data_IF_592051614010
#
_entry.id   IF_592051614010
#
_cell.length_a   1.000
_cell.length_b   1.000
_cell.length_c   1.000
_cell.angle_alpha   90.00
_cell.angle_beta   90.00
_cell.angle_gamma   90.00
#
_symmetry.space_group_name_H-M   'P 1'
#
loop_
_entity.id
_entity.type
_entity.pdbx_description
1 polymer ?
#
# COMPACT_ATOMS: atom_id res chain seq x y z
N UNK A 1 -10.47 5.51 9.70
CA UNK A 1 -10.15 6.43 9.17
C UNK A 1 -8.79 5.99 8.05
N UNK A 2 -8.01 5.12 8.66
CA UNK A 2 -6.70 4.78 7.57
C UNK A 2 -7.14 4.02 6.24
N UNK A 3 -8.21 2.68 6.50
CA UNK A 3 -9.23 1.90 5.56
C UNK A 3 -9.64 3.42 4.01
N UNK A 4 -10.54 4.10 4.84
CA UNK A 4 -11.15 5.34 4.09
C UNK A 4 -10.15 6.27 3.08
N UNK A 5 -8.91 6.67 3.45
CA UNK A 5 -8.12 7.20 3.19
C UNK A 5 -7.69 6.25 2.34
N UNK A 6 -7.12 5.49 2.63
CA UNK A 6 -6.02 4.32 1.58
C UNK A 6 -7.37 4.14 0.02
N UNK A 7 -8.23 4.14 0.47
CA UNK A 7 -9.76 3.35 -0.62
C UNK A 7 -9.82 4.66 -1.69
N UNK A 8 -10.06 5.95 -0.79
CA UNK A 8 -10.20 7.01 -1.10
C UNK A 8 -8.86 7.54 -2.36
N UNK A 9 -7.86 7.26 -1.77
CA UNK A 9 -6.68 7.36 -2.81
C UNK A 9 -6.60 6.07 -3.86
N UNK A 10 -6.84 5.34 -3.60
CA UNK A 10 -6.92 4.26 -4.81
C UNK A 10 -7.85 4.53 -6.08
N UNK A 11 -9.42 4.88 -5.68
CA UNK A 11 -10.02 5.23 -6.36
C UNK A 11 -9.91 6.52 -7.44
N UNK A 12 -9.15 7.83 -6.64
CA UNK A 12 -8.90 8.92 -6.99
C UNK A 12 -7.61 8.67 -8.34
N UNK A 13 -6.71 7.91 -7.91
CA UNK A 13 -5.55 7.16 -8.53
C UNK A 13 -6.28 6.91 -10.38
N UNK A 14 -7.17 5.54 -10.08
CA UNK A 14 -7.82 4.99 -11.33
C UNK A 14 -8.68 6.51 -11.99
N UNK A 15 -9.44 7.06 -11.25
CA UNK A 15 -10.25 7.90 -11.92
C UNK A 15 -9.15 9.04 -12.64
N UNK A 16 -7.76 9.71 -11.80
CA UNK A 16 -6.90 10.14 -12.84
C UNK A 16 -6.31 9.30 -13.67
N UNK A 17 -6.29 8.14 -13.90
CA UNK A 17 -5.86 7.18 -15.00
C UNK A 17 -6.54 7.20 -16.29
N UNK A 18 -7.87 7.03 -15.93
CA UNK A 18 -8.82 7.15 -16.91
C UNK A 18 -9.16 8.61 -17.41
N UNK A 19 -9.05 9.45 -16.66
CA UNK A 19 -9.47 10.58 -17.55
C UNK A 19 -8.06 11.32 -18.01
N UNK A 20 -6.71 10.39 -18.14
CA UNK A 20 -5.69 10.82 -19.17
C UNK A 20 -4.80 11.81 -18.36
N UNK A 21 -5.10 12.23 -17.04
CA UNK A 21 -4.70 12.66 -16.25
C UNK A 21 -3.20 12.57 -15.54
N UNK A 22 -2.34 13.25 -15.45
CA UNK A 22 -0.61 12.53 -14.51
C UNK A 22 -1.02 11.65 -13.13
N UNK A 23 -0.93 10.84 -12.67
CA UNK A 23 -0.89 9.89 -11.58
C UNK A 23 0.54 9.00 -11.15
N UNK A 24 1.34 9.36 -11.97
CA UNK A 24 2.73 8.32 -11.44
C UNK A 24 2.97 8.70 -9.79
N UNK A 25 2.66 9.61 -9.40
CA UNK A 25 3.01 10.47 -7.83
C UNK A 25 1.46 8.89 -7.00
N UNK A 26 0.31 9.48 -7.56
CA UNK A 26 -0.76 8.95 -6.84
C UNK A 26 -0.84 7.52 -6.51
N UNK A 27 -0.05 6.70 -7.76
CA UNK A 27 -0.09 5.30 -7.72
C UNK A 27 0.82 4.84 -7.05
N UNK A 28 2.01 5.74 -7.24
CA UNK A 28 3.32 4.86 -6.00
C UNK A 28 3.10 5.14 -4.91
N UNK A 29 2.02 6.42 -4.53
CA UNK A 29 1.86 6.35 -3.56
C UNK A 29 0.83 4.99 -2.73
N UNK A 30 -0.44 4.99 -3.47
CA UNK A 30 -1.14 3.32 -3.60
C UNK A 30 -0.39 2.60 -2.94
N UNK A 31 0.52 2.27 -4.16
CA UNK A 31 1.63 0.78 -4.26
C UNK A 31 2.08 0.95 -3.30
N UNK A 32 2.62 1.54 -2.27
CA UNK A 32 3.21 1.10 -1.33
C UNK A 32 2.82 1.06 0.27
N UNK A 33 1.43 2.49 0.36
CA UNK A 33 0.90 2.81 1.76
C UNK A 33 -0.26 1.80 1.50
N UNK A 34 -1.10 1.50 0.49
CA UNK A 34 -2.49 0.79 0.33
C UNK A 34 -2.37 -0.56 1.49
N UNK A 35 -1.19 -1.67 0.87
CA UNK A 35 -0.61 -2.66 1.51
C UNK A 35 0.19 -2.86 2.45
N UNK A 36 0.35 -1.51 3.22
CA UNK A 36 0.60 -1.41 4.42
C UNK A 36 -0.13 -0.97 5.62
N UNK A 37 -1.03 -0.53 4.69
CA UNK A 37 -2.80 -0.37 5.76
C UNK A 37 -3.02 -1.28 5.81
N UNK A 38 -3.20 -2.43 4.81
CA UNK A 38 -3.86 -3.64 4.87
C UNK A 38 -3.07 -4.60 5.86
N UNK A 39 -2.28 -4.46 5.78
CA UNK A 39 -1.30 -5.44 6.89
C UNK A 39 -1.77 -5.21 8.17
N UNK A 40 -1.35 -3.28 8.88
CA UNK A 40 -1.54 -3.37 9.63
C UNK A 40 -3.07 -3.56 10.38
N UNK A 41 -3.54 -3.46 9.41
CA UNK A 41 -4.75 -3.94 9.69
C UNK A 41 -5.42 -5.66 10.42
N UNK A 42 -4.46 -6.33 9.38
CA UNK A 42 -5.00 -7.32 9.44
C UNK A 42 -3.84 -8.26 10.95
N UNK A 43 -3.10 -7.46 11.24
CA UNK A 43 -2.02 -7.64 12.47
C UNK A 43 -3.19 -7.03 13.69
N UNK A 44 -3.92 -6.27 13.24
CA UNK A 44 -4.91 -6.03 14.57
C UNK A 44 -5.57 -7.04 14.60
N UNK A 45 -6.78 -7.36 13.41
CA UNK A 45 -7.56 -8.65 14.12
C UNK A 45 -6.39 -9.87 14.18
N UNK A 46 -5.32 -10.25 14.16
CA UNK A 46 -4.89 -11.35 14.71
C UNK A 46 -4.63 -10.85 16.16
N UNK A 47 -4.40 -9.52 16.50
CA UNK A 47 -4.30 -9.59 18.21
C UNK A 47 -5.31 -10.05 18.80
N UNK A 48 -6.71 -9.15 18.05
CA UNK A 48 -7.93 -9.30 18.65
C UNK A 48 -8.63 -10.79 18.56
N UNK A 49 -8.13 -11.46 17.76
CA UNK A 49 -8.42 -13.01 17.95
C UNK A 49 -7.70 -14.35 18.73
N UNK A 50 -6.30 -13.20 18.78
CA UNK A 50 -4.77 -13.89 19.97
C UNK A 50 -4.97 -14.83 19.13
N UNK A 51 -4.36 -16.32 19.86
CA UNK A 51 -4.05 -17.66 19.49
C UNK A 51 -4.83 -18.23 18.26
N UNK A 52 -6.15 -18.01 17.93
CA UNK A 52 -7.19 -18.39 17.47
C UNK A 52 -7.08 -18.19 16.03
N UNK A 53 -6.54 -16.87 16.04
CA UNK A 53 -6.43 -16.15 14.65
C UNK A 53 -5.25 -16.55 13.64
N UNK A 54 -4.11 -17.35 14.33
CA UNK A 54 -3.29 -18.21 13.65
C UNK A 54 -3.81 -19.70 13.16
N UNK A 55 -5.04 -20.18 13.58
CA UNK A 55 -5.71 -21.21 12.92
C UNK A 55 -5.60 -20.87 11.22
N UNK A 56 -6.71 -22.37 10.78
CA UNK A 56 -6.90 -22.32 9.30
C UNK A 56 -8.37 -21.93 8.99
N UNK A 57 -9.01 -21.96 10.77
CA UNK A 57 -10.10 -21.52 10.71
C UNK A 57 -10.72 -20.39 10.12
N UNK A 58 -9.64 -19.25 11.19
CA UNK A 58 -9.91 -17.95 10.93
C UNK A 58 -8.60 -17.63 9.68
N UNK A 59 -8.79 -17.51 8.18
CA UNK A 59 -7.69 -17.51 7.39
C UNK A 59 -7.11 -15.90 7.61
N UNK A 60 -6.92 -15.18 8.55
CA UNK A 60 -6.02 -14.07 9.19
C UNK A 60 -4.31 -13.94 9.21
N UNK A 61 -3.65 -15.10 9.37
CA UNK A 61 -2.36 -14.90 9.51
C UNK A 61 -2.28 -15.31 7.75
N UNK A 62 -2.80 -16.13 6.93
CA UNK A 62 -3.05 -16.04 5.42
C UNK A 62 -2.93 -14.58 4.87
N UNK A 63 -3.84 -14.50 5.24
CA UNK A 63 -4.27 -12.59 5.13
C UNK A 63 -3.07 -12.15 4.99
N UNK A 64 -2.37 -12.05 6.30
CA UNK A 64 -1.50 -11.36 6.70
C UNK A 64 -0.18 -11.49 5.39
N UNK A 65 0.05 -13.08 5.61
CA UNK A 65 1.35 -13.30 4.34
C UNK A 65 1.07 -13.26 3.03
N UNK A 66 -0.35 -12.74 2.45
CA UNK A 66 -0.31 -12.65 0.87
C UNK A 66 -0.08 -10.66 0.76
N UNK A 67 -0.38 -9.93 2.64
CA UNK A 67 -0.51 -8.78 2.11
C UNK A 67 0.96 -8.46 1.95
N UNK A 68 1.83 -9.19 2.72
CA UNK A 68 3.37 -8.47 2.69
C UNK A 68 3.55 -8.48 1.50
N UNK A 69 3.61 -10.02 0.45
CA UNK A 69 4.03 -10.05 -0.71
C UNK A 69 3.72 -9.01 -1.44
N UNK A 70 2.85 -8.39 -1.06
CA UNK A 70 2.27 -6.79 -2.17
C UNK A 70 3.67 -5.58 -1.75
N UNK A 71 3.63 -5.91 -0.53
CA UNK A 71 5.09 -4.86 0.27
C UNK A 71 6.09 -4.95 -0.83
N UNK A 72 6.72 -6.16 -1.65
CA UNK A 72 8.05 -6.30 -1.95
C UNK A 72 7.87 -6.69 -3.55
N UNK A 73 6.61 -6.94 -3.82
CA UNK A 73 6.76 -7.17 -5.66
C UNK A 73 5.85 -5.98 -6.05
N UNK A 74 6.27 -5.86 -7.66
CA UNK A 74 6.23 -4.65 -7.75
C UNK A 74 6.75 -2.95 -7.76
N UNK A 75 8.15 -3.16 -6.86
CA UNK A 75 8.70 -1.86 -6.38
C UNK A 75 8.06 -2.26 -4.83
N UNK A 76 9.09 -2.00 -3.80
CA UNK A 76 9.20 -1.40 -2.27
C UNK A 76 8.85 -0.20 -2.15
N UNK A 77 8.57 0.08 -0.81
CA UNK A 77 8.04 1.42 0.09
C UNK A 77 8.95 2.41 -0.62
N UNK A 78 10.15 2.07 -0.34
CA UNK A 78 11.57 2.59 -0.40
C UNK A 78 11.93 2.88 -2.23
N UNK A 79 11.53 2.41 -2.81
CA UNK A 79 11.36 2.27 -4.33
C UNK A 79 10.26 3.80 -4.56
N UNK A 80 8.73 3.23 -4.24
CA UNK A 80 8.05 4.21 -4.68
C UNK A 80 7.97 5.73 -3.99
N UNK A 81 8.52 5.70 -2.61
CA UNK A 81 9.06 6.79 -2.29
C UNK A 81 10.11 7.54 -3.02
N UNK A 82 11.22 6.95 -3.62
CA UNK A 82 11.49 7.61 -4.30
C UNK A 82 11.19 8.31 -5.81
N UNK A 83 9.94 7.48 -6.09
CA UNK A 83 9.04 7.74 -7.38
C UNK A 83 8.44 9.22 -6.53
N UNK A 84 8.31 9.24 -5.88
CA UNK A 84 7.20 10.23 -5.10
C UNK A 84 8.54 11.37 -5.08
N UNK A 85 9.28 11.55 -4.86
CA UNK A 85 9.85 12.53 -4.68
C UNK A 85 10.75 12.99 -5.65
N UNK A 86 10.99 12.18 -6.56
CA UNK A 86 11.32 12.46 -8.18
C UNK A 86 10.32 13.74 -8.85
N UNK A 87 8.65 12.92 -8.59
CA UNK A 87 7.71 13.67 -9.16
C UNK A 87 7.53 14.73 -8.76
N UNK A 88 7.42 15.24 -7.24
CA UNK A 88 7.45 16.00 -6.49
C UNK A 88 8.67 17.55 -6.68
N UNK A 89 9.49 16.57 -6.87
CA UNK A 89 11.11 17.68 -6.78
C UNK A 89 11.56 17.95 -7.70
N UNK A 90 11.56 16.59 -8.32
CA UNK A 90 12.30 16.80 -9.84
C UNK A 90 13.87 15.80 -9.55
N UNK A 91 14.30 15.90 -10.39
CA UNK A 91 15.41 14.94 -10.78
C UNK A 91 16.95 15.78 -9.54
N UNK A 92 16.56 16.31 -8.95
CA UNK A 92 17.48 17.49 -7.78
C UNK A 92 17.72 16.64 -6.73
N UNK A 93 16.19 15.94 -6.01
CA UNK A 93 16.12 15.22 -4.90
C UNK A 93 16.27 13.96 -4.68
N UNK A 94 17.17 13.37 -5.99
CA UNK A 94 17.47 11.83 -5.93
C UNK A 94 18.84 12.08 -5.96
N UNK A 95 19.49 11.21 -4.82
CA UNK A 95 21.59 11.21 -4.85
C UNK A 95 22.09 10.42 -5.93
N UNK A 96 21.57 10.48 -6.75
CA UNK A 96 21.84 10.10 -7.82
C UNK A 96 21.31 10.60 -8.97
#
# INVERSE_FOLDING_TARGET
>A
TYLEAATTLCYKTLWLRDNGLPHTKEAAMVKWWAPKVAFDIIHQCLLTHGHYGYTKELPLEQRMRDVLGLQIGDGTAQIQKMIIARETVGRVALPY
#
